data_IF_266988779370
#
_entry.id   IF_266988779370
#
_cell.length_a   1.000
_cell.length_b   1.000
_cell.length_c   1.000
_cell.angle_alpha   90.00
_cell.angle_beta   90.00
_cell.angle_gamma   90.00
#
_symmetry.space_group_name_H-M   'P 1'
#
loop_
_entity.id
_entity.type
_entity.pdbx_description
1 polymer ?
#
# COMPACT_ATOMS: atom_id res chain seq x y z
N UNK A 1 -16.65 -16.35 -20.82
CA UNK A 1 -16.04 -15.49 -19.88
C UNK A 1 -17.11 -14.63 -19.40
N UNK A 2 -16.72 -14.54 -17.57
CA UNK A 2 -17.40 -14.21 -16.30
C UNK A 2 -17.24 -12.61 -16.90
N UNK A 3 -18.74 -11.95 -17.05
CA UNK A 3 -18.63 -10.70 -17.96
C UNK A 3 -18.92 -10.06 -16.40
N UNK A 4 -19.82 -10.43 -15.51
CA UNK A 4 -19.95 -10.98 -14.18
C UNK A 4 -19.18 -9.92 -13.20
N UNK A 5 -17.65 -10.58 -13.88
CA UNK A 5 -16.38 -10.29 -12.58
C UNK A 5 -15.79 -9.21 -13.83
N UNK A 6 -15.56 -9.35 -14.82
CA UNK A 6 -14.89 -8.40 -15.10
C UNK A 6 -15.16 -7.52 -15.90
N UNK A 7 -16.33 -6.82 -15.62
CA UNK A 7 -17.05 -5.28 -15.79
C UNK A 7 -16.91 -4.94 -14.45
N UNK A 8 -17.36 -5.22 -13.44
CA UNK A 8 -16.86 -4.99 -12.24
C UNK A 8 -15.07 -4.25 -12.07
N UNK A 9 -13.83 -5.40 -12.24
CA UNK A 9 -12.85 -5.27 -12.25
C UNK A 9 -12.61 -3.47 -13.13
N UNK A 10 -13.03 -3.81 -14.63
CA UNK A 10 -12.71 -3.01 -15.33
C UNK A 10 -13.21 -1.52 -14.73
N UNK A 11 -14.64 -1.43 -14.55
CA UNK A 11 -14.90 -0.26 -14.14
C UNK A 11 -13.80 0.32 -12.77
N UNK A 12 -13.82 -0.84 -11.97
CA UNK A 12 -12.56 -0.61 -10.38
C UNK A 12 -11.68 0.27 -10.74
N UNK A 13 -11.17 -0.97 -11.94
CA UNK A 13 -9.52 -0.12 -12.52
C UNK A 13 -9.59 1.47 -13.69
N UNK A 14 -10.70 1.50 -13.69
CA UNK A 14 -10.77 2.99 -14.59
C UNK A 14 -11.44 4.19 -13.16
N UNK A 15 -11.88 3.66 -12.38
CA UNK A 15 -11.96 4.24 -11.24
C UNK A 15 -10.74 5.06 -10.33
N UNK A 16 -9.83 3.84 -10.18
CA UNK A 16 -8.35 3.87 -9.62
C UNK A 16 -7.69 4.87 -10.46
N UNK A 17 -7.60 4.52 -11.81
CA UNK A 17 -6.89 5.90 -12.95
C UNK A 17 -7.32 6.84 -12.59
N UNK A 18 -8.90 7.08 -12.85
CA UNK A 18 -8.98 8.21 -13.05
C UNK A 18 -8.90 9.13 -11.36
N UNK A 19 -9.36 8.58 -10.54
CA UNK A 19 -8.37 9.19 -9.06
C UNK A 19 -7.12 9.78 -9.15
N UNK A 20 -5.90 8.70 -9.43
CA UNK A 20 -5.18 8.91 -9.94
C UNK A 20 -4.38 10.17 -11.21
N UNK A 21 -5.50 9.97 -12.00
CA UNK A 21 -5.12 11.43 -13.27
C UNK A 21 -5.46 12.49 -12.23
N UNK A 22 -6.36 12.72 -11.51
CA UNK A 22 -7.50 13.61 -10.27
C UNK A 22 -6.37 14.31 -9.93
N UNK A 23 -5.62 13.10 -8.89
CA UNK A 23 -4.59 13.90 -8.03
C UNK A 23 -3.53 14.21 -8.65
N UNK A 24 -2.87 13.80 -10.03
CA UNK A 24 -2.01 14.40 -10.18
C UNK A 24 -1.96 15.79 -11.12
N UNK A 25 -3.73 15.96 -11.05
CA UNK A 25 -3.87 17.25 -12.04
C UNK A 25 -4.21 18.33 -10.61
N UNK A 26 -3.90 17.98 -9.27
CA UNK A 26 -4.26 18.77 -8.06
C UNK A 26 -2.83 18.90 -7.65
N UNK A 27 -1.73 18.28 -8.05
CA UNK A 27 -0.50 18.79 -7.56
C UNK A 27 -0.49 20.30 -7.29
N UNK A 28 0.25 20.70 -6.21
CA UNK A 28 0.33 22.40 -5.70
C UNK A 28 1.58 22.80 -5.56
N UNK A 29 1.94 23.29 -6.15
CA UNK A 29 3.57 24.40 -6.21
C UNK A 29 4.74 23.85 -4.57
N UNK A 30 5.72 23.07 -5.21
CA UNK A 30 6.44 22.67 -4.45
C UNK A 30 7.62 22.09 -5.19
N UNK A 31 8.64 21.57 -4.29
CA UNK A 31 9.68 20.69 -4.83
C UNK A 31 9.63 19.35 -5.30
N UNK A 32 9.99 18.58 -6.64
CA UNK A 32 8.77 17.73 -7.02
C UNK A 32 9.58 16.10 -5.94
N UNK A 33 10.19 16.29 -5.31
CA UNK A 33 10.53 14.94 -4.54
C UNK A 33 9.41 15.27 -3.27
N UNK A 34 9.14 16.37 -2.26
CA UNK A 34 8.42 16.76 -1.64
C UNK A 34 7.04 16.58 -1.89
N UNK A 35 6.38 16.90 -3.42
CA UNK A 35 4.97 16.80 -3.23
C UNK A 35 4.97 15.03 -4.03
N UNK A 36 5.91 14.42 -4.64
CA UNK A 36 6.05 13.28 -5.09
C UNK A 36 6.00 12.04 -4.03
N UNK A 37 6.93 12.30 -3.08
CA UNK A 37 7.10 11.34 -1.70
C UNK A 37 5.90 11.46 -0.68
N UNK A 38 5.91 12.88 -0.58
CA UNK A 38 5.12 13.23 1.07
C UNK A 38 3.70 14.23 0.85
N UNK A 39 3.27 14.15 -0.83
CA UNK A 39 2.62 14.93 -0.67
C UNK A 39 1.89 16.71 -0.21
N UNK A 40 3.15 17.48 -0.19
CA UNK A 40 3.17 18.46 0.55
C UNK A 40 3.03 18.48 2.53
N UNK A 41 3.20 16.85 3.15
CA UNK A 41 3.09 16.98 4.17
C UNK A 41 1.66 17.79 4.54
N UNK A 42 0.71 17.49 3.53
CA UNK A 42 -0.94 18.53 3.49
C UNK A 42 -1.93 16.98 3.73
N UNK A 43 -2.13 16.17 3.84
CA UNK A 43 -2.84 14.67 3.73
C UNK A 43 -3.50 14.92 5.29
N UNK A 44 -4.67 14.90 5.25
CA UNK A 44 -5.51 14.89 6.42
C UNK A 44 -5.36 13.45 7.46
N UNK A 45 -5.64 13.41 8.43
CA UNK A 45 -5.06 12.36 9.68
C UNK A 45 -6.14 11.22 9.14
N UNK A 46 -7.31 11.30 9.05
CA UNK A 46 -8.47 10.50 8.18
C UNK A 46 -7.88 9.35 6.97
N UNK A 47 -7.09 10.20 5.96
CA UNK A 47 -6.76 9.82 4.71
C UNK A 47 -5.21 8.95 5.05
N UNK A 48 -4.70 9.56 6.08
CA UNK A 48 -3.73 8.69 6.31
C UNK A 48 -3.97 7.13 6.99
N UNK A 49 -4.66 7.56 7.84
CA UNK A 49 -5.05 6.34 9.17
C UNK A 49 -5.36 5.10 7.39
N UNK A 50 -6.48 5.38 6.89
CA UNK A 50 -6.97 4.80 5.78
C UNK A 50 -5.95 4.18 4.77
N UNK A 51 -4.91 4.75 4.57
CA UNK A 51 -3.61 4.65 3.53
C UNK A 51 -2.66 3.63 4.45
N UNK A 52 -2.57 3.77 5.52
CA UNK A 52 -1.69 2.63 6.28
C UNK A 52 -3.07 1.58 6.73
N UNK A 53 -4.29 1.11 7.05
CA UNK A 53 -5.32 0.52 6.62
C UNK A 53 -4.97 -0.23 5.56
N UNK A 54 -5.24 0.27 4.37
CA UNK A 54 -4.95 -0.20 3.12
C UNK A 54 -3.75 -0.55 3.05
N UNK A 55 -2.78 -0.29 3.04
CA UNK A 55 -1.44 -0.93 2.48
C UNK A 55 -1.19 -1.93 3.62
N UNK A 56 -1.60 -2.15 5.10
CA UNK A 56 -1.69 -3.63 5.99
C UNK A 56 -2.32 -3.96 4.95
N UNK A 57 -3.82 -4.18 4.67
CA UNK A 57 -4.78 -5.35 4.35
C UNK A 57 -4.03 -5.69 2.95
N UNK A 58 -3.49 -6.63 2.87
CA UNK A 58 -2.98 -6.78 1.23
C UNK A 58 -3.48 -8.03 0.65
N UNK A 59 -3.39 -8.48 -0.66
CA UNK A 59 -3.89 -10.00 -0.77
C UNK A 59 -3.71 -11.21 0.13
N UNK A 60 -2.53 -11.03 0.83
CA UNK A 60 -2.01 -12.32 1.85
C UNK A 60 -3.11 -11.88 2.57
N UNK A 61 -3.81 -10.96 3.27
CA UNK A 61 -4.75 -10.89 4.47
C UNK A 61 -6.03 -11.19 3.78
N UNK A 62 -6.62 -11.06 2.92
CA UNK A 62 -7.62 -11.45 1.70
C UNK A 62 -7.77 -12.71 1.20
N UNK A 63 -6.66 -13.27 0.88
CA UNK A 63 -6.70 -14.79 0.31
C UNK A 63 -5.94 -15.42 0.88
N UNK A 64 -4.74 -15.05 1.95
CA UNK A 64 -3.90 -15.99 2.61
C UNK A 64 -4.49 -16.25 4.18
N UNK A 65 -5.46 -15.30 4.45
CA UNK A 65 -5.78 -14.71 5.96
C UNK A 65 -6.95 -16.02 6.68
N UNK A 66 -8.01 -16.01 4.88
CA UNK A 66 -9.24 -16.94 5.22
C UNK A 66 -9.20 -18.30 5.26
N UNK A 67 -8.02 -18.55 3.99
CA UNK A 67 -7.04 -19.55 3.88
C UNK A 67 -6.59 -20.57 4.65
N UNK A 68 -5.85 -19.69 5.76
CA UNK A 68 -5.11 -20.23 7.13
C UNK A 68 -6.34 -20.51 8.20
N UNK A 69 -7.01 -19.55 8.25
CA UNK A 69 -8.40 -19.46 9.47
C UNK A 69 -8.92 -20.87 8.97
N UNK A 70 -9.23 -21.35 7.60
CA UNK A 70 -10.27 -22.93 7.11
C UNK A 70 -9.23 -24.03 7.77
N UNK A 71 -7.62 -23.81 7.74
CA UNK A 71 -6.76 -24.85 7.89
C UNK A 71 -6.47 -25.21 9.37
N UNK A 72 -6.22 -24.17 9.82
CA UNK A 72 -5.34 -24.24 11.06
C UNK A 72 -6.20 -23.71 12.36
N UNK A 73 -7.87 -23.02 11.87
CA UNK A 73 -8.95 -22.92 12.58
C UNK A 73 -8.33 -21.53 13.05
N UNK A 74 -9.57 -21.09 13.95
CA UNK A 74 -9.74 -19.30 14.23
C UNK A 74 -8.54 -19.08 15.00
N UNK A 75 -7.24 -19.73 15.81
CA UNK A 75 -6.30 -19.65 16.44
C UNK A 75 -5.15 -18.40 15.32
N UNK A 76 -5.53 -19.09 13.75
CA UNK A 76 -4.96 -18.04 13.22
C UNK A 76 -5.16 -16.59 13.25
N UNK A 77 -6.89 -16.09 13.28
CA UNK A 77 -7.13 -14.73 13.79
C UNK A 77 -6.97 -13.94 15.34
N UNK A 78 -6.84 -14.90 15.67
CA UNK A 78 -5.30 -14.33 17.24
C UNK A 78 -4.43 -13.79 17.00
N UNK A 79 -3.81 -14.38 15.92
CA UNK A 79 -2.24 -14.13 15.26
C UNK A 79 -2.36 -12.75 14.92
N UNK A 80 -3.57 -12.99 13.63
CA UNK A 80 -3.73 -11.59 13.03
C UNK A 80 -3.80 -10.31 14.02
N UNK A 81 -5.05 -10.59 14.92
CA UNK A 81 -5.21 -9.66 15.49
C UNK A 81 -4.36 -8.79 16.57
N UNK A 82 -3.08 -9.30 17.24
CA UNK A 82 -2.15 -8.66 17.55
C UNK A 82 -1.29 -7.89 17.12
N UNK A 83 -1.57 -7.61 15.51
CA UNK A 83 -0.77 -6.44 14.75
C UNK A 83 -1.72 -4.91 15.33
N UNK A 84 -2.94 -5.40 15.44
CA UNK A 84 -3.53 -4.30 15.53
C UNK A 84 -3.03 -3.15 16.45
N UNK A 85 -2.94 -3.96 17.97
CA UNK A 85 -2.14 -3.23 19.27
C UNK A 85 -0.89 -2.67 19.10
N UNK A 86 0.20 -3.56 17.76
CA UNK A 86 1.51 -3.69 17.72
C UNK A 86 1.40 -1.90 16.88
N UNK A 87 0.49 -1.94 15.87
CA UNK A 87 0.75 -0.64 14.90
C UNK A 87 0.10 0.49 15.63
N UNK A 88 -0.76 0.18 16.26
CA UNK A 88 -1.61 1.26 17.26
C UNK A 88 -0.40 1.92 18.05
N UNK A 89 0.38 1.18 19.61
CA UNK A 89 1.31 1.48 20.38
C UNK A 89 2.55 2.08 19.52
N UNK A 90 3.31 1.14 18.42
CA UNK A 90 4.18 2.36 17.85
C UNK A 90 3.85 3.02 16.78
N UNK A 91 2.83 3.34 16.60
CA UNK A 91 2.76 5.16 16.33
C UNK A 91 2.39 5.71 16.77
N UNK A 92 1.41 5.47 17.97
CA UNK A 92 0.93 6.45 18.78
C UNK A 92 2.27 6.66 20.15
N UNK A 93 3.02 5.82 19.78
CA UNK A 93 4.01 6.38 20.68
C UNK A 93 5.43 7.02 19.91
N UNK A 94 5.30 6.53 18.70
CA UNK A 94 6.88 6.49 18.20
C UNK A 94 6.76 7.86 17.14
N UNK A 95 5.11 8.01 16.15
CA UNK A 95 5.04 8.58 14.88
C UNK A 95 4.94 9.95 15.25
N UNK A 96 4.64 10.52 16.49
CA UNK A 96 4.86 11.44 16.76
C UNK A 96 6.22 12.59 16.66
N UNK A 97 6.97 11.20 17.49
CA UNK A 97 8.80 11.95 18.01
C UNK A 97 9.21 11.39 16.12
N UNK A 98 8.95 10.41 15.41
CA UNK A 98 9.16 10.59 14.45
C UNK A 98 8.85 11.84 13.21
N UNK A 99 7.88 12.45 13.27
CA UNK A 99 7.15 13.15 12.59
C UNK A 99 8.23 14.50 12.85
N UNK A 100 8.35 14.81 14.42
CA UNK A 100 9.31 16.10 14.29
C UNK A 100 10.31 15.66 14.09
N UNK A 101 11.23 14.87 14.09
CA UNK A 101 12.77 14.23 13.85
C UNK A 101 12.53 14.59 11.96
N UNK A 102 11.41 14.15 11.63
CA UNK A 102 11.84 13.93 10.23
C UNK A 102 11.52 15.63 9.43
N UNK A 103 10.76 16.24 10.55
CA UNK A 103 10.41 17.82 10.23
C UNK A 103 11.69 18.16 10.30
N UNK A 104 12.58 17.78 11.34
CA UNK A 104 13.69 18.92 11.64
C UNK A 104 14.97 18.93 10.87
N UNK A 105 15.05 17.58 10.04
CA UNK A 105 15.65 17.13 8.96
C UNK A 105 15.36 17.36 7.85
N UNK A 106 14.19 17.68 7.87
CA UNK A 106 13.89 17.60 6.27
C UNK A 106 14.06 15.89 5.64
N UNK A 107 13.86 15.47 6.70
CA UNK A 107 14.08 14.52 5.81
C UNK A 107 12.95 13.71 4.99
N UNK A 108 13.09 12.78 4.22
CA UNK A 108 11.92 12.45 2.79
C UNK A 108 12.15 10.70 3.51
N UNK A 109 12.81 10.14 4.15
CA UNK A 109 13.10 8.98 3.90
C UNK A 109 13.64 8.45 5.54
N UNK A 110 13.43 7.02 6.12
CA UNK A 110 13.71 6.62 7.33
C UNK A 110 14.76 6.69 7.52
N UNK A 111 15.66 6.34 6.42
CA UNK A 111 16.98 6.25 6.20
C UNK A 111 17.86 7.84 6.23
N UNK A 112 17.27 8.94 5.81
CA UNK A 112 17.61 10.32 6.03
C UNK A 112 17.62 10.83 7.44
N UNK A 113 16.99 10.21 8.53
CA UNK A 113 16.84 10.05 9.39
C UNK A 113 18.07 9.52 10.51
N UNK A 114 18.05 7.76 10.05
CA UNK A 114 19.52 7.33 10.10
C UNK A 114 20.30 8.10 9.85
N UNK A 115 20.91 8.63 8.59
CA UNK A 115 22.33 9.23 8.42
C UNK A 115 21.94 10.83 9.05
N UNK A 116 21.43 11.16 9.39
CA UNK A 116 21.26 12.33 10.34
C UNK A 116 21.77 11.81 12.11
N UNK A 117 21.11 10.83 12.23
CA UNK A 117 21.73 10.44 13.85
C UNK A 117 22.74 9.55 13.65
N UNK A 118 23.58 8.73 13.14
CA UNK A 118 24.79 8.25 13.28
C UNK A 118 25.43 8.50 12.24
N UNK A 119 25.91 9.26 11.11
CA UNK A 119 26.31 10.26 10.08
C UNK A 119 27.10 8.91 9.03
N UNK A 120 26.80 7.48 9.22
CA UNK A 120 27.29 6.72 8.73
C UNK A 120 26.74 6.50 7.33
N UNK A 121 27.43 6.37 6.84
CA UNK A 121 27.07 6.28 5.41
C UNK A 121 26.80 4.83 4.87
N UNK A 122 28.13 3.91 5.59
CA UNK A 122 27.85 1.88 5.55
C UNK A 122 26.29 1.56 5.73
N UNK A 123 25.82 2.86 7.22
CA UNK A 123 24.55 2.05 7.71
C UNK A 123 23.53 2.37 6.87
N UNK A 124 23.47 3.44 6.51
CA UNK A 124 22.13 3.73 5.33
C UNK A 124 22.59 3.12 4.16
N UNK A 125 23.29 2.68 3.17
CA UNK A 125 23.68 1.81 2.63
C UNK A 125 23.10 0.25 2.31
N UNK A 126 23.23 -0.12 4.31
CA UNK A 126 22.90 -1.28 4.04
C UNK A 126 21.36 -1.73 4.99
N UNK A 127 21.00 -0.44 5.47
CA UNK A 127 19.21 -0.26 5.90
C UNK A 127 18.86 -0.22 4.19
N UNK A 128 19.16 0.67 3.56
CA UNK A 128 18.91 0.65 1.93
C UNK A 128 18.71 -0.46 1.47
N UNK A 129 19.70 -1.46 1.65
CA UNK A 129 19.66 -2.71 1.14
C UNK A 129 18.56 -3.50 1.59
N UNK A 130 18.51 -3.81 2.62
CA UNK A 130 17.45 -4.70 3.60
C UNK A 130 16.40 -4.39 3.30
N UNK A 131 16.19 -3.06 2.98
CA UNK A 131 14.44 -2.48 2.74
C UNK A 131 14.45 -2.78 1.32
N UNK A 132 15.23 -2.79 0.24
CA UNK A 132 14.94 -3.24 -0.78
C UNK A 132 14.51 -4.38 -1.13
N UNK A 133 15.48 -5.37 -0.53
CA UNK A 133 14.91 -6.40 -0.45
C UNK A 133 13.86 -7.35 -0.27
N UNK A 134 13.93 -6.84 1.34
CA UNK A 134 12.60 -7.12 1.80
C UNK A 134 10.72 -6.62 1.10
N UNK A 135 11.03 -5.46 0.30
CA UNK A 135 10.07 -5.30 -0.68
C UNK A 135 9.68 -5.90 -1.74
N UNK A 136 11.14 -6.65 -2.13
CA UNK A 136 11.10 -6.89 -3.20
C UNK A 136 10.32 -8.80 -3.15
N UNK A 137 10.52 -9.52 -1.91
CA UNK A 137 9.59 -10.42 -1.21
C UNK A 137 8.33 -9.98 -1.42
N UNK A 138 8.00 -8.84 -0.36
CA UNK A 138 6.12 -8.42 0.01
C UNK A 138 5.94 -8.34 -1.23
N UNK A 139 6.71 -7.79 -2.45
CA UNK A 139 5.87 -7.68 -4.16
C UNK A 139 5.34 -8.38 -4.16
N UNK A 140 5.96 -9.87 -4.71
CA UNK A 140 6.68 -10.88 -5.37
C UNK A 140 4.99 -11.40 -4.69
N UNK A 141 5.09 -11.77 -3.58
CA UNK A 141 3.68 -12.20 -2.98
C UNK A 141 1.99 -11.37 -3.48
N UNK A 142 2.46 -10.52 -3.36
CA UNK A 142 1.31 -9.36 -3.70
C UNK A 142 1.02 -9.58 -4.98
N UNK A 143 1.95 -9.46 -6.48
CA UNK A 143 1.64 -9.64 -7.65
C UNK A 143 0.92 -11.26 -7.84
N UNK A 144 1.62 -12.35 -7.13
CA UNK A 144 1.19 -13.63 -7.55
C UNK A 144 -0.53 -13.60 -6.94
N UNK A 145 -0.45 -13.22 -5.63
CA UNK A 145 -2.15 -12.98 -5.24
C UNK A 145 -2.90 -12.50 -6.38
N UNK A 146 -2.13 -11.17 -7.02
CA UNK A 146 -3.26 -10.54 -7.83
C UNK A 146 -3.63 -11.20 -8.68
N UNK A 147 -2.86 -11.80 -9.59
CA UNK A 147 -2.79 -12.62 -10.37
C UNK A 147 -3.51 -13.70 -10.60
N UNK A 148 -3.41 -14.51 -9.18
CA UNK A 148 -4.04 -16.17 -9.01
C UNK A 148 -5.44 -15.62 -9.06
N UNK A 149 -5.85 -14.48 -8.35
CA UNK A 149 -7.46 -13.85 -8.12
C UNK A 149 -8.14 -13.84 -9.63
N UNK A 150 -6.99 -12.98 -10.21
CA UNK A 150 -7.60 -12.66 -11.76
C UNK A 150 -7.88 -14.06 -12.84
N UNK A 151 -7.18 -15.24 -12.36
CA UNK A 151 -7.18 -16.45 -13.32
C UNK A 151 -8.62 -17.02 -12.51
N UNK A 152 -8.57 -17.44 -10.97
CA UNK A 152 -9.83 -18.18 -10.30
C UNK A 152 -11.06 -17.35 -10.62
N UNK A 153 -11.02 -15.66 -10.20
CA UNK A 153 -12.52 -15.03 -10.55
C UNK A 153 -12.59 -14.95 -11.89
N UNK A 154 -11.90 -14.48 -12.77
CA UNK A 154 -12.26 -14.62 -14.30
C UNK A 154 -12.07 -15.32 -15.34
N UNK A 155 -10.97 -16.76 -14.99
CA UNK A 155 -10.54 -17.65 -15.75
C UNK A 155 -9.62 -16.69 -16.86
N UNK A 156 -8.70 -15.48 -16.58
CA UNK A 156 -7.78 -15.07 -17.33
C UNK A 156 -6.79 -15.82 -16.94
N UNK A 157 -5.63 -16.63 -18.23
CA UNK A 157 -4.32 -17.12 -18.03
C UNK A 157 -3.38 -16.48 -17.13
N UNK A 158 -3.04 -17.02 -15.87
CA UNK A 158 -1.72 -16.21 -14.74
C UNK A 158 -1.02 -15.84 -15.71
N UNK A 159 -0.16 -15.89 -16.48
CA UNK A 159 1.07 -14.89 -16.87
C UNK A 159 0.10 -13.30 -17.67
N UNK A 160 -1.12 -13.56 -18.49
CA UNK A 160 -1.87 -12.38 -19.10
C UNK A 160 -1.93 -11.63 -17.70
N UNK A 161 -2.86 -12.04 -16.85
CA UNK A 161 -3.21 -11.35 -15.82
C UNK A 161 -2.73 -10.72 -14.58
N UNK A 162 -0.81 -11.91 -14.46
CA UNK A 162 0.22 -10.98 -14.07
C UNK A 162 0.67 -9.61 -15.01
N UNK A 163 0.20 -9.62 -15.99
CA UNK A 163 1.04 -8.55 -16.89
C UNK A 163 -0.01 -7.23 -16.64
N UNK A 164 -1.10 -7.66 -16.96
CA UNK A 164 -2.24 -6.46 -16.60
C UNK A 164 -2.45 -5.84 -15.09
N UNK A 165 -2.28 -6.76 -14.09
CA UNK A 165 -2.28 -6.36 -13.08
C UNK A 165 -0.87 -5.63 -12.64
N UNK A 166 0.48 -5.86 -12.92
CA UNK A 166 1.59 -5.72 -12.85
C UNK A 166 2.00 -3.95 -13.74
N UNK A 167 1.24 -4.13 -14.98
CA UNK A 167 1.66 -2.93 -15.67
C UNK A 167 0.37 -1.76 -15.39
N UNK A 168 -0.70 -2.03 -14.91
CA UNK A 168 -1.66 -1.42 -14.22
C UNK A 168 -1.32 -0.54 -13.10
N UNK A 169 -0.60 -1.62 -12.09
CA UNK A 169 -0.36 -1.22 -11.13
C UNK A 169 0.97 0.03 -11.10
N UNK A 170 2.07 -0.07 -12.34
CA UNK A 170 3.09 0.49 -12.17
C UNK A 170 3.13 1.65 -12.65
N UNK A 171 1.78 1.73 -13.81
CA UNK A 171 1.39 3.35 -14.60
C UNK A 171 0.90 3.53 -13.43
N UNK A 172 -0.33 3.29 -12.65
CA UNK A 172 -1.14 4.45 -11.91
C UNK A 172 -0.33 4.77 -11.21
N UNK A 173 1.00 3.88 -10.04
CA UNK A 173 1.80 4.73 -8.86
C UNK A 173 3.07 5.24 -9.65
N UNK A 174 3.26 5.29 -10.55
CA UNK A 174 4.55 6.04 -11.31
C UNK A 174 4.24 7.71 -11.70
N UNK A 175 2.78 7.69 -12.26
CA UNK A 175 2.45 8.63 -12.44
C UNK A 175 1.52 9.63 -11.46
N UNK A 176 0.99 8.47 -10.45
CA UNK A 176 0.32 9.35 -9.74
C UNK A 176 1.00 10.00 -8.20
N UNK A 177 1.91 9.42 -8.10
CA UNK A 177 2.80 9.88 -6.36
C UNK A 177 2.02 9.65 -5.41
N UNK A 178 2.46 9.85 -4.46
CA UNK A 178 2.10 9.90 -2.64
C UNK A 178 0.53 10.39 -2.27
N UNK A 179 0.24 11.27 -3.31
CA UNK A 179 -1.15 11.86 -3.21
C UNK A 179 -1.95 11.06 -4.03
N UNK A 180 -1.62 10.69 -4.88
CA UNK A 180 -2.72 9.54 -5.55
C UNK A 180 -2.90 8.05 -4.58
N UNK A 181 -1.62 8.03 -4.31
CA UNK A 181 -1.82 6.36 -3.76
C UNK A 181 -2.65 6.59 -1.97
N UNK A 182 -2.55 7.61 -1.38
CA UNK A 182 -3.57 7.85 -0.69
C UNK A 182 -5.11 8.26 -0.74
N UNK A 183 -5.16 8.56 -1.74
CA UNK A 183 -6.55 8.93 -2.22
C UNK A 183 -6.94 6.97 -2.99
N UNK A 184 -6.36 6.41 -3.69
CA UNK A 184 -6.44 5.18 -3.94
C UNK A 184 -6.82 4.31 -2.88
N UNK A 185 -5.65 3.99 -1.96
CA UNK A 185 -5.68 3.27 -0.67
C UNK A 185 -7.16 3.97 0.44
N UNK A 186 -7.27 4.88 0.16
CA UNK A 186 -8.92 5.40 0.70
C UNK A 186 -9.64 4.78 -0.13
N UNK A 187 -9.73 4.55 -1.25
CA UNK A 187 -10.64 4.34 -2.07
C UNK A 187 -10.54 2.77 -1.80
N UNK A 188 -9.55 1.71 -1.58
CA UNK A 188 -9.88 0.70 -1.59
C UNK A 188 -9.85 0.10 -0.03
N UNK A 189 -9.52 0.90 1.01
CA UNK A 189 -10.04 0.29 2.17
C UNK A 189 -11.52 0.62 2.03
N UNK A 190 -11.78 1.92 1.76
CA UNK A 190 -13.65 1.41 1.59
C UNK A 190 -14.16 0.53 1.30
N UNK A 191 -13.65 -0.01 -0.12
CA UNK A 191 -14.44 -1.03 -1.07
C UNK A 191 -14.10 -1.96 -0.20
N UNK A 192 -12.67 -2.61 0.47
CA UNK A 192 -12.65 -3.64 1.35
C UNK A 192 -13.80 -3.69 2.66
N UNK A 193 -13.60 -2.56 3.06
CA UNK A 193 -14.65 -2.35 4.49
C UNK A 193 -15.94 -2.93 4.17
N UNK A 194 -16.91 -2.23 2.75
CA UNK A 194 -18.10 -2.23 2.86
C UNK A 194 -18.16 -3.99 1.85
N UNK A 195 -17.11 -4.33 1.19
CA UNK A 195 -17.07 -5.92 1.13
C UNK A 195 -17.07 -7.06 2.14
N UNK A 196 -16.20 -6.40 2.96
CA UNK A 196 -16.32 -7.14 4.79
C UNK A 196 -18.08 -7.16 5.14
N UNK A 197 -18.26 -6.12 5.15
CA UNK A 197 -19.80 -5.91 5.86
C UNK A 197 -20.51 -6.69 4.87
N UNK A 198 -21.06 -6.96 3.39
CA UNK A 198 -21.95 -7.40 2.85
C UNK A 198 -21.39 -9.31 2.50
N UNK A 199 -20.17 -9.82 3.06
CA UNK A 199 -19.64 -11.15 3.01
C UNK A 199 -20.32 -11.74 4.45
#
# INVERSE_FOLDING_TARGET
MQLEVILPLVAYLVVVFGVSIYAMRKRTAGTFLNEYFLGSRSMGGIVLAMTLTATYISASSFIGGPGAAYKYGLGWVLLAMIQLPAVWLSLGILGKKFAILARRYNAVTLNDMLFARYQSRLLVWLASLSLLVAFIGAMTVQFIGGARLLETAAGIPYETGLLIFGVSIALYTAFGGFRASVLNDTLQGLVMLVGTIVL
#
